data_IF_459250971838
#
_entry.id   IF_459250971838
#
_cell.length_a   1.000
_cell.length_b   1.000
_cell.length_c   1.000
_cell.angle_alpha   90.00
_cell.angle_beta   90.00
_cell.angle_gamma   90.00
#
_symmetry.space_group_name_H-M   'P 1'
#
loop_
_entity.id
_entity.type
_entity.pdbx_description
1 polymer ?
#
# COMPACT_ATOMS: atom_id res chain seq x y z
N UNK A 1 14.20 1.06 -0.35
CA UNK A 1 12.86 0.50 -0.51
C UNK A 1 11.51 0.48 0.67
N UNK A 2 10.63 1.16 0.11
CA UNK A 2 9.41 0.93 1.35
C UNK A 2 9.39 -0.51 1.87
N UNK A 3 9.29 -1.38 2.61
CA UNK A 3 9.03 -2.78 3.10
C UNK A 3 6.87 -2.73 2.31
N UNK A 4 6.72 -3.43 2.40
CA UNK A 4 4.97 -4.24 2.25
C UNK A 4 4.11 -3.29 3.21
N UNK A 5 4.46 -3.41 4.84
CA UNK A 5 4.14 -2.69 5.88
C UNK A 5 3.96 -1.25 6.28
N UNK A 6 4.81 -0.95 5.69
CA UNK A 6 5.15 0.58 5.58
C UNK A 6 4.10 1.11 4.26
N UNK A 7 3.96 0.48 3.17
CA UNK A 7 2.90 0.70 1.97
C UNK A 7 1.68 0.45 2.47
N UNK A 8 1.65 -0.01 3.49
CA UNK A 8 0.01 -0.94 4.27
C UNK A 8 -0.01 0.67 5.03
N UNK A 9 0.54 0.80 5.83
CA UNK A 9 0.69 1.73 6.76
C UNK A 9 0.12 3.30 5.99
N UNK A 10 1.07 3.31 4.59
CA UNK A 10 0.70 4.20 3.98
C UNK A 10 -0.72 4.70 3.36
N UNK A 11 -0.73 4.12 2.89
CA UNK A 11 -1.98 3.50 2.14
C UNK A 11 -3.43 4.08 3.30
N UNK A 12 -3.54 3.51 4.21
CA UNK A 12 -4.14 3.59 5.44
C UNK A 12 -4.17 5.53 5.82
N UNK A 13 -3.51 5.89 5.96
CA UNK A 13 -3.25 7.41 6.26
C UNK A 13 -3.41 8.25 5.73
N UNK A 14 -3.62 7.58 3.57
CA UNK A 14 -3.83 8.50 2.65
C UNK A 14 -5.37 8.42 2.78
N UNK A 15 -6.13 6.93 3.09
CA UNK A 15 -7.41 6.22 3.10
C UNK A 15 -8.46 7.32 4.62
N UNK A 16 -7.47 7.84 5.24
CA UNK A 16 -8.43 8.52 6.61
C UNK A 16 -7.97 9.98 6.49
N UNK A 17 -7.03 10.23 5.46
CA UNK A 17 -7.06 12.47 5.62
C UNK A 17 -8.06 12.19 4.09
N UNK A 18 -8.08 11.41 3.09
CA UNK A 18 -9.13 11.42 2.04
C UNK A 18 -10.86 11.27 2.86
N UNK A 19 -11.09 10.90 4.29
CA UNK A 19 -12.19 10.95 4.60
C UNK A 19 -12.64 12.21 5.33
N UNK A 20 -11.77 12.93 5.46
CA UNK A 20 -11.83 14.24 6.38
C UNK A 20 -12.60 15.02 5.25
N UNK A 21 -13.83 15.65 6.19
CA UNK A 21 -14.92 16.73 5.89
C UNK A 21 -13.90 18.03 5.36
N UNK A 22 -14.23 18.82 4.19
CA UNK A 22 -13.94 20.00 3.42
C UNK A 22 -12.74 19.67 2.94
N UNK A 23 -12.27 18.39 2.29
CA UNK A 23 -11.47 18.36 1.63
C UNK A 23 -11.99 18.15 -0.13
N UNK A 24 -11.18 18.63 -0.99
CA UNK A 24 -11.75 18.99 -2.47
C UNK A 24 -11.84 17.52 -3.02
N UNK A 25 -12.62 17.20 -3.81
CA UNK A 25 -13.55 16.12 -4.36
C UNK A 25 -11.77 15.50 -5.15
N UNK A 26 -10.95 16.82 -5.96
CA UNK A 26 -10.02 16.16 -6.70
C UNK A 26 -8.66 15.83 -5.65
N UNK A 27 -8.90 16.33 -4.35
CA UNK A 27 -8.10 15.94 -3.52
C UNK A 27 -8.34 14.39 -3.27
N UNK A 28 -9.58 14.11 -2.88
CA UNK A 28 -9.81 12.71 -2.35
C UNK A 28 -9.62 11.75 -3.32
N UNK A 29 -10.01 12.03 -4.21
CA UNK A 29 -9.49 11.15 -5.89
C UNK A 29 -8.10 10.77 -5.60
N UNK A 30 -7.25 11.79 -5.60
CA UNK A 30 -5.96 11.67 -5.70
C UNK A 30 -5.23 10.68 -4.47
N UNK A 31 -5.53 11.18 -3.12
CA UNK A 31 -5.41 9.86 -2.02
C UNK A 31 -5.56 8.75 -2.31
N UNK A 32 -6.84 9.01 -2.46
CA UNK A 32 -7.59 7.11 -2.82
C UNK A 32 -6.51 6.29 -3.64
N UNK A 33 -6.48 7.14 -4.81
CA UNK A 33 -5.58 6.53 -6.03
C UNK A 33 -4.21 6.02 -5.53
N UNK A 34 -3.55 6.47 -4.83
CA UNK A 34 -2.33 7.14 -3.98
C UNK A 34 -2.46 5.55 -3.17
N UNK A 35 -3.26 5.45 -2.46
CA UNK A 35 -3.94 4.39 -1.35
C UNK A 35 -3.86 3.55 -1.68
N UNK A 36 -4.87 3.08 -2.97
CA UNK A 36 -4.36 2.02 -4.44
C UNK A 36 -3.25 1.34 -4.51
N UNK A 37 -2.68 2.06 -5.29
CA UNK A 37 -1.33 1.94 -5.37
C UNK A 37 -0.74 1.19 -4.32
N UNK A 38 -0.22 1.93 -3.41
CA UNK A 38 0.31 1.14 -2.42
C UNK A 38 -0.21 0.47 -1.51
N UNK A 39 -1.24 0.00 -1.65
CA UNK A 39 -1.58 -1.34 -1.44
C UNK A 39 -1.79 -2.45 -2.37
N UNK A 40 -1.64 -1.90 -3.63
CA UNK A 40 -0.62 -3.07 -4.46
C UNK A 40 0.62 -3.11 -4.48
N UNK A 41 1.03 -2.69 -4.41
CA UNK A 41 2.70 -2.21 -4.50
C UNK A 41 3.21 -3.35 -2.84
N UNK A 42 2.14 -3.02 -1.91
CA UNK A 42 2.48 -4.21 -0.79
C UNK A 42 2.49 -5.60 -0.83
N UNK A 43 0.62 -5.85 -1.44
CA UNK A 43 0.60 -7.44 -1.80
C UNK A 43 1.36 -7.86 -2.88
N UNK A 44 2.18 -7.24 -3.75
CA UNK A 44 3.42 -7.33 -4.69
C UNK A 44 4.51 -7.64 -3.96
N UNK A 45 5.04 -7.32 -2.83
CA UNK A 45 6.06 -7.43 -2.02
C UNK A 45 5.73 -8.39 -0.95
N UNK A 46 4.63 -8.91 -0.43
CA UNK A 46 4.43 -9.58 0.15
C UNK A 46 4.59 -11.18 -0.77
N UNK A 47 4.21 -10.93 -1.78
CA UNK A 47 4.19 -12.20 -2.68
C UNK A 47 5.92 -12.51 -2.96
N UNK A 48 6.55 -11.32 -3.27
CA UNK A 48 8.05 -11.93 -3.64
C UNK A 48 8.51 -12.25 -2.19
N UNK A 49 8.27 -11.64 -1.26
CA UNK A 49 8.45 -12.58 0.37
C UNK A 49 8.51 -13.69 0.22
N UNK A 50 7.47 -14.03 0.01
CA UNK A 50 6.64 -15.92 0.03
C UNK A 50 7.42 -16.47 -0.67
N UNK A 51 7.63 -15.99 -2.47
CA UNK A 51 8.76 -16.41 -3.38
C UNK A 51 9.84 -16.86 -2.49
N UNK A 52 10.49 -15.42 -2.03
CA UNK A 52 12.47 -15.70 -1.64
C UNK A 52 12.27 -16.84 -0.58
N UNK A 53 11.05 -16.88 0.35
CA UNK A 53 11.39 -17.98 1.51
C UNK A 53 10.84 -19.45 0.76
N UNK A 54 9.87 -19.36 -0.29
CA UNK A 54 9.89 -21.20 -0.71
C UNK A 54 11.07 -21.44 -1.44
N UNK A 55 11.85 -20.65 -1.77
CA UNK A 55 13.26 -20.74 -3.00
C UNK A 55 14.57 -21.26 -1.72
N UNK A 56 14.40 -20.29 -0.40
CA UNK A 56 15.14 -20.89 0.45
C UNK A 56 14.97 -22.50 1.08
N UNK A 57 13.87 -22.43 1.22
CA UNK A 57 13.89 -23.83 1.60
C UNK A 57 13.40 -25.22 0.81
N UNK A 58 13.44 -24.98 -0.48
CA UNK A 58 13.31 -26.25 -1.55
C UNK A 58 15.22 -26.18 -1.91
N UNK A 59 16.58 -25.59 -1.08
CA UNK A 59 17.86 -25.79 -1.10
C UNK A 59 17.82 -26.64 0.14
#
# INVERSE_FOLDING_TARGET
MMSAIECRNAAKALKIEAGVIGISPKKVALLTNIAHSLSGLASQLEMLDDHERESKRGE
#
